data_IF_514703392944
#
_entry.id   IF_514703392944
#
_cell.length_a   1.000
_cell.length_b   1.000
_cell.length_c   1.000
_cell.angle_alpha   90.00
_cell.angle_beta   90.00
_cell.angle_gamma   90.00
#
_symmetry.space_group_name_H-M   'P 1'
#
loop_
_entity.id
_entity.type
_entity.pdbx_description
1 polymer ?
#
# COMPACT_ATOMS: atom_id res chain seq x y z
N UNK A 1 -7.40 39.20 -16.53
CA UNK A 1 -6.35 39.32 -15.64
C UNK A 1 -5.40 37.95 -14.77
N UNK A 2 -4.87 37.62 -15.90
CA UNK A 2 -3.97 36.22 -15.45
C UNK A 2 -2.61 37.12 -15.78
N UNK A 3 -2.18 37.75 -16.41
CA UNK A 3 -1.04 38.22 -17.02
C UNK A 3 -0.20 39.34 -15.57
N UNK A 4 -0.08 39.75 -14.21
CA UNK A 4 -0.28 40.37 -13.94
C UNK A 4 0.53 39.81 -12.41
N UNK A 5 0.83 38.38 -12.55
CA UNK A 5 1.55 37.65 -10.90
C UNK A 5 3.02 37.33 -11.51
N UNK A 6 3.68 37.83 -12.50
CA UNK A 6 5.18 37.24 -12.44
C UNK A 6 5.81 38.63 -13.35
N UNK A 7 5.90 39.86 -12.54
CA UNK A 7 7.13 40.83 -13.06
C UNK A 7 8.57 40.25 -12.53
N UNK A 8 8.71 39.46 -11.25
CA UNK A 8 10.26 38.90 -10.87
C UNK A 8 10.52 38.01 -11.45
N UNK A 9 11.98 38.18 -12.52
CA UNK A 9 12.73 36.93 -13.14
C UNK A 9 13.92 37.49 -12.44
N UNK A 10 14.83 36.45 -11.94
CA UNK A 10 16.14 36.72 -11.69
C UNK A 10 17.22 36.77 -13.19
N UNK A 11 18.28 37.02 -12.99
CA UNK A 11 19.36 37.95 -13.92
C UNK A 11 19.78 36.34 -15.05
N UNK A 12 19.23 35.10 -14.80
CA UNK A 12 19.07 34.18 -15.65
C UNK A 12 17.55 33.33 -16.01
N UNK A 13 16.54 34.56 -15.87
CA UNK A 13 14.98 34.38 -16.74
C UNK A 13 14.52 33.63 -16.05
N UNK A 14 14.82 32.96 -14.71
CA UNK A 14 14.02 31.99 -13.46
C UNK A 14 13.43 32.48 -12.81
N UNK A 15 11.51 32.05 -13.14
CA UNK A 15 10.33 32.74 -12.71
C UNK A 15 10.35 32.36 -10.85
N UNK A 16 9.68 32.58 -10.52
CA UNK A 16 9.31 32.75 -8.88
C UNK A 16 9.58 31.04 -8.45
N UNK A 17 8.95 30.65 -9.58
CA UNK A 17 8.66 28.55 -9.80
C UNK A 17 9.96 28.27 -9.33
N UNK A 18 10.86 28.36 -10.58
CA UNK A 18 12.47 28.14 -10.89
C UNK A 18 12.96 28.41 -9.58
N UNK A 19 12.91 29.11 -8.66
CA UNK A 19 13.20 30.05 -7.41
C UNK A 19 13.00 28.74 -6.48
N UNK A 20 11.67 28.51 -6.04
CA UNK A 20 11.24 27.30 -5.57
C UNK A 20 12.12 26.21 -5.64
N UNK A 21 11.52 25.72 -6.86
CA UNK A 21 12.90 24.37 -7.35
C UNK A 21 14.35 24.74 -6.78
N UNK A 22 14.52 25.76 -6.98
CA UNK A 22 16.42 25.99 -6.29
C UNK A 22 16.35 26.02 -4.87
N UNK A 23 15.81 26.70 -4.44
CA UNK A 23 15.65 27.10 -2.59
C UNK A 23 15.07 25.50 -1.78
N UNK A 24 14.27 24.85 -2.21
CA UNK A 24 14.47 23.85 -1.64
C UNK A 24 15.60 22.64 -0.93
N UNK A 25 15.97 23.06 0.51
CA UNK A 25 16.93 22.31 0.87
C UNK A 25 16.52 21.26 1.56
N UNK A 26 17.19 20.16 1.12
CA UNK A 26 16.63 18.72 1.52
C UNK A 26 16.46 18.76 2.69
N UNK A 27 16.74 19.60 4.08
CA UNK A 27 16.01 19.27 5.40
C UNK A 27 14.98 20.10 5.82
N UNK A 28 14.15 20.83 4.79
CA UNK A 28 13.11 21.12 5.98
C UNK A 28 11.49 21.21 5.20
N UNK A 29 11.54 19.19 4.88
CA UNK A 29 9.91 18.79 4.82
C UNK A 29 9.26 18.13 5.73
N UNK A 30 9.04 18.84 6.99
CA UNK A 30 8.47 18.59 7.83
C UNK A 30 7.20 19.70 7.34
N UNK A 31 5.78 19.54 7.18
CA UNK A 31 5.05 20.12 7.47
C UNK A 31 4.11 20.55 6.45
N UNK A 32 4.36 19.85 5.21
CA UNK A 32 3.17 19.79 4.14
C UNK A 32 2.66 18.16 3.58
N UNK A 33 1.38 18.34 2.98
CA UNK A 33 1.15 16.86 3.05
C UNK A 33 1.35 16.62 1.85
N UNK A 34 1.94 15.51 1.81
CA UNK A 34 2.00 14.52 0.15
C UNK A 34 2.81 15.41 -0.99
N UNK A 35 4.56 14.94 -1.18
CA UNK A 35 5.71 15.20 -1.81
C UNK A 35 4.89 14.80 -3.56
N UNK A 36 3.96 14.28 -3.68
CA UNK A 36 3.74 13.89 -4.78
C UNK A 36 2.69 14.77 -5.70
N UNK A 37 2.12 15.59 -4.83
CA UNK A 37 0.84 16.91 -5.38
C UNK A 37 1.66 18.04 -6.17
N UNK A 38 2.60 18.34 -4.59
CA UNK A 38 2.85 19.39 -5.33
C UNK A 38 3.64 19.72 -6.68
N UNK A 39 4.31 18.48 -7.17
CA UNK A 39 5.12 17.94 -8.36
C UNK A 39 3.70 18.13 -9.54
N UNK A 40 2.24 17.90 -9.10
CA UNK A 40 1.39 17.13 -10.44
C UNK A 40 1.14 19.17 -10.45
N UNK A 41 0.99 20.11 -9.91
CA UNK A 41 0.54 21.53 -9.89
C UNK A 41 1.04 22.62 -10.61
N UNK A 42 2.91 21.90 -10.17
CA UNK A 42 3.90 22.70 -11.11
C UNK A 42 3.91 22.70 -12.57
N UNK A 43 3.56 21.08 -13.12
CA UNK A 43 3.79 20.75 -14.20
C UNK A 43 2.72 21.85 -15.71
N UNK A 44 1.71 22.15 -14.83
CA UNK A 44 0.89 22.80 -15.80
C UNK A 44 1.36 24.64 -16.20
N UNK A 45 2.39 25.21 -15.22
CA UNK A 45 3.04 26.21 -15.25
C UNK A 45 4.47 26.47 -16.24
N UNK A 46 5.22 25.50 -16.82
CA UNK A 46 6.18 25.30 -17.27
C UNK A 46 7.01 26.06 -18.78
N UNK A 47 6.97 27.46 -18.68
CA UNK A 47 7.98 27.70 -20.07
C UNK A 47 9.01 27.15 -19.12
N UNK A 48 9.81 27.13 -20.36
CA UNK A 48 11.22 26.33 -20.49
C UNK A 48 11.92 27.72 -20.37
N UNK A 49 13.04 27.64 -19.41
CA UNK A 49 14.41 28.64 -19.19
C UNK A 49 15.20 28.72 -20.08
N UNK A 50 16.17 29.98 -19.66
CA UNK A 50 17.26 29.90 -21.12
C UNK A 50 17.71 28.80 -21.60
N UNK A 51 18.01 27.56 -20.46
CA UNK A 51 19.02 26.63 -20.78
C UNK A 51 18.21 25.67 -21.52
N UNK A 52 16.24 25.93 -21.94
CA UNK A 52 15.79 25.02 -22.50
C UNK A 52 14.90 23.53 -21.12
N UNK A 53 15.46 23.81 -20.35
CA UNK A 53 14.79 23.08 -19.46
C UNK A 53 13.63 23.75 -18.84
N UNK A 54 12.73 22.81 -18.67
CA UNK A 54 11.45 22.68 -17.46
C UNK A 54 12.01 22.81 -15.96
N UNK A 55 11.04 23.30 -15.42
CA UNK A 55 11.48 23.13 -13.57
C UNK A 55 11.06 21.64 -13.08
N UNK A 56 10.13 20.74 -14.24
CA UNK A 56 10.34 19.32 -13.65
C UNK A 56 11.52 19.08 -13.94
N UNK A 57 12.36 19.05 -14.93
CA UNK A 57 13.57 18.66 -15.72
C UNK A 57 14.57 19.07 -14.25
N UNK A 58 14.48 20.52 -13.85
CA UNK A 58 15.30 20.59 -12.92
C UNK A 58 15.17 20.28 -11.73
N UNK A 59 13.61 19.81 -11.53
CA UNK A 59 13.34 19.12 -9.86
C UNK A 59 13.96 18.04 -9.73
N UNK A 60 13.99 16.80 -10.74
CA UNK A 60 14.47 15.73 -11.45
C UNK A 60 15.89 15.68 -11.44
N UNK A 61 16.59 16.43 -12.18
CA UNK A 61 17.71 16.79 -11.76
C UNK A 61 18.66 16.86 -10.31
N UNK A 62 18.04 17.42 -9.44
CA UNK A 62 17.84 17.89 -8.45
C UNK A 62 17.96 17.20 -7.71
N UNK A 63 16.86 16.12 -7.59
CA UNK A 63 16.56 15.13 -6.45
C UNK A 63 16.45 13.71 -7.07
N UNK A 64 17.44 13.31 -8.23
CA UNK A 64 17.75 11.78 -8.75
C UNK A 64 18.29 11.08 -7.62
N UNK A 65 19.15 12.03 -6.64
CA UNK A 65 19.69 10.72 -5.42
C UNK A 65 18.61 10.34 -4.78
N UNK A 66 17.09 11.41 -4.06
CA UNK A 66 16.53 10.81 -3.23
C UNK A 66 15.36 9.78 -4.37
N UNK A 67 15.16 10.07 -5.34
CA UNK A 67 14.78 9.00 -6.67
C UNK A 67 15.17 7.78 -6.36
N UNK A 68 16.46 7.35 -6.50
CA UNK A 68 17.71 6.31 -6.62
C UNK A 68 16.72 5.92 -5.17
N UNK A 69 16.88 6.28 -4.31
CA UNK A 69 17.21 6.17 -2.69
C UNK A 69 15.32 5.50 -2.37
N UNK A 70 14.04 6.37 -2.58
CA UNK A 70 12.78 5.92 -2.39
C UNK A 70 12.49 4.68 -3.62
N UNK A 71 13.14 4.56 -4.74
CA UNK A 71 13.08 3.35 -5.55
C UNK A 71 13.74 2.18 -4.74
N UNK A 72 14.78 2.15 -4.42
CA UNK A 72 15.87 0.94 -3.74
C UNK A 72 14.89 0.97 -1.99
N UNK A 73 14.09 1.60 -1.66
CA UNK A 73 13.63 1.39 -0.80
C UNK A 73 11.94 0.73 -0.69
N UNK A 74 11.43 0.84 -1.78
CA UNK A 74 10.12 0.27 -2.21
C UNK A 74 10.43 -0.80 -2.81
N UNK A 75 11.41 -1.10 -3.28
CA UNK A 75 12.08 -2.57 -4.20
C UNK A 75 12.25 -3.42 -3.01
N UNK A 76 13.01 -2.73 -1.97
CA UNK A 76 13.59 -3.79 -0.90
C UNK A 76 12.33 -4.18 0.16
N UNK A 77 11.39 -2.92 0.46
CA UNK A 77 10.31 -3.47 0.75
C UNK A 77 9.21 -4.42 0.33
N UNK A 78 9.01 -4.03 -1.15
CA UNK A 78 8.22 -5.06 -1.67
C UNK A 78 8.90 -6.49 -1.74
N UNK A 79 9.91 -6.79 -1.76
CA UNK A 79 10.74 -8.22 -1.81
C UNK A 79 10.32 -8.98 -0.15
N UNK A 80 10.82 -7.73 0.58
CA UNK A 80 10.55 -8.49 2.10
C UNK A 80 8.85 -9.26 2.42
N UNK A 81 8.07 -8.12 1.83
CA UNK A 81 6.45 -8.31 1.84
C UNK A 81 6.13 -9.67 1.33
N UNK A 82 7.14 -9.39 -0.21
CA UNK A 82 6.65 -10.93 -0.95
C UNK A 82 6.97 -11.95 -0.47
N UNK A 83 8.28 -12.08 0.48
CA UNK A 83 8.53 -13.35 1.07
C UNK A 83 7.90 -13.74 2.09
N UNK A 84 7.28 -13.03 2.89
CA UNK A 84 5.91 -12.70 4.23
C UNK A 84 4.72 -13.14 3.44
N UNK A 85 4.23 -12.68 2.33
CA UNK A 85 3.09 -13.46 1.93
C UNK A 85 3.23 -14.64 1.21
N UNK A 86 4.62 -15.04 0.72
CA UNK A 86 4.72 -16.44 0.15
C UNK A 86 4.39 -16.95 1.40
N UNK A 87 5.53 -17.25 2.45
CA UNK A 87 5.06 -17.84 3.87
C UNK A 87 3.57 -18.01 4.41
N UNK A 88 2.84 -16.75 4.21
CA UNK A 88 1.58 -17.08 4.71
C UNK A 88 1.00 -18.00 3.27
N UNK A 89 0.87 -17.58 2.79
CA UNK A 89 -0.05 -18.45 1.75
C UNK A 89 0.60 -20.64 1.42
N UNK A 90 1.73 -20.40 1.86
CA UNK A 90 2.34 -21.86 2.17
C UNK A 90 1.54 -22.32 3.42
N UNK A 91 1.40 -21.93 4.25
CA UNK A 91 0.64 -22.10 5.73
C UNK A 91 -0.86 -22.42 5.62
N UNK A 92 -1.64 -20.94 4.58
CA UNK A 92 -2.53 -21.25 4.62
C UNK A 92 -3.50 -22.12 3.44
N UNK A 93 -2.20 -22.53 2.09
CA UNK A 93 -2.82 -23.95 1.72
C UNK A 93 -2.31 -25.08 2.04
N UNK A 94 -1.46 -24.86 2.84
CA UNK A 94 -1.34 -26.47 3.82
C UNK A 94 -2.42 -26.36 5.11
N UNK A 95 -3.19 -25.45 5.66
CA UNK A 95 -4.04 -25.45 5.91
C UNK A 95 -5.65 -26.09 5.75
N UNK A 96 -5.40 -25.39 4.31
CA UNK A 96 -6.61 -25.77 3.45
C UNK A 96 -6.77 -27.39 3.56
N UNK A 97 -5.57 -28.27 3.40
CA UNK A 97 -5.57 -29.92 2.78
C UNK A 97 -5.77 -30.62 4.33
N UNK A 98 -4.93 -29.79 5.31
CA UNK A 98 -4.88 -30.34 6.34
C UNK A 98 -5.79 -29.70 7.52
N UNK A 99 -6.76 -30.30 7.24
CA UNK A 99 -8.37 -29.54 7.72
C UNK A 99 -8.10 -30.44 9.76
N UNK A 100 -8.21 -29.28 10.53
CA UNK A 100 -8.29 -29.06 11.99
C UNK A 100 -9.81 -30.63 11.99
N UNK A 101 -9.36 -31.32 12.84
CA UNK A 101 -10.37 -31.95 12.99
C UNK A 101 -10.63 -33.65 12.30
N UNK A 102 -9.43 -33.52 11.04
CA UNK A 102 -9.82 -34.62 10.37
C UNK A 102 -10.90 -35.14 9.51
N UNK A 103 -10.80 -36.07 8.15
CA UNK A 103 -11.84 -36.69 7.48
C UNK A 103 -12.40 -37.64 8.17
N UNK A 104 -13.63 -37.97 7.96
CA UNK A 104 -14.43 -39.11 7.93
C UNK A 104 -14.06 -40.47 7.23
N UNK A 105 -13.01 -41.32 7.77
CA UNK A 105 -12.31 -42.51 6.55
C UNK A 105 -13.29 -43.03 6.11
N UNK A 106 -14.93 -43.78 5.79
CA UNK A 106 -15.82 -43.87 5.60
C UNK A 106 -16.38 -43.19 4.21
N UNK A 107 -16.32 -41.79 5.06
CA UNK A 107 -16.78 -41.10 3.21
C UNK A 107 -16.12 -39.68 3.02
N UNK A 108 -14.76 -40.21 3.06
CA UNK A 108 -13.96 -38.81 2.65
C UNK A 108 -14.31 -37.81 3.01
N UNK A 109 -15.26 -37.06 3.79
CA UNK A 109 -15.73 -35.56 4.02
C UNK A 109 -15.20 -35.14 5.59
N UNK A 110 -14.97 -34.09 5.49
CA UNK A 110 -14.36 -33.12 6.78
C UNK A 110 -15.57 -33.33 7.98
N UNK A 111 -14.75 -34.22 9.08
CA UNK A 111 -16.07 -34.47 10.20
C UNK A 111 -17.09 -33.87 10.96
N UNK A 112 -16.59 -32.32 10.86
CA UNK A 112 -16.90 -30.99 11.17
C UNK A 112 -17.81 -30.29 10.16
N UNK A 113 -18.41 -30.79 9.02
CA UNK A 113 -18.76 -29.95 7.77
C UNK A 113 -19.81 -29.54 8.33
N UNK A 114 -20.56 -29.76 8.97
CA UNK A 114 -21.99 -28.54 9.34
C UNK A 114 -21.90 -27.54 10.41
N UNK A 115 -20.35 -27.57 11.38
CA UNK A 115 -20.14 -26.92 11.93
C UNK A 115 -20.15 -25.21 11.75
N UNK A 116 -20.76 -24.13 12.14
CA UNK A 116 -20.40 -23.19 11.98
C UNK A 116 -19.13 -22.86 11.75
N UNK A 117 -17.95 -23.28 12.95
CA UNK A 117 -16.90 -23.09 12.86
C UNK A 117 -15.79 -23.52 11.41
N UNK A 118 -16.54 -24.59 11.45
CA UNK A 118 -15.55 -25.20 9.96
C UNK A 118 -16.15 -24.10 9.17
N UNK A 119 -17.36 -23.85 8.61
CA UNK A 119 -17.49 -23.23 7.45
C UNK A 119 -16.49 -21.66 7.91
N UNK A 120 -16.95 -21.06 8.71
CA UNK A 120 -15.90 -19.27 9.14
C UNK A 120 -14.34 -19.84 8.25
N UNK A 121 -13.93 -21.51 8.98
CA UNK A 121 -12.80 -21.88 9.11
C UNK A 121 -12.30 -21.79 7.39
N UNK A 122 -12.69 -22.24 6.39
CA UNK A 122 -12.72 -22.51 5.41
C UNK A 122 -12.81 -21.23 3.97
N UNK A 123 -13.77 -20.54 4.85
CA UNK A 123 -14.03 -19.45 3.82
C UNK A 123 -12.96 -18.77 4.41
N UNK A 124 -12.67 -18.45 5.82
CA UNK A 124 -11.26 -17.49 6.02
C UNK A 124 -10.46 -18.06 4.94
N UNK A 125 -9.79 -19.24 5.34
CA UNK A 125 -8.57 -20.06 4.53
C UNK A 125 -8.86 -19.23 3.02
N UNK A 126 -9.38 -19.34 2.57
CA UNK A 126 -9.98 -19.52 0.98
C UNK A 126 -9.84 -17.76 1.00
N UNK A 127 -10.08 -17.02 1.95
CA UNK A 127 -10.01 -15.57 1.22
C UNK A 127 -8.24 -14.91 1.54
N UNK A 128 -7.98 -15.69 2.76
CA UNK A 128 -6.29 -15.68 3.20
C UNK A 128 -5.21 -15.86 1.71
N UNK A 129 -5.72 -17.14 1.51
CA UNK A 129 -4.76 -17.55 0.40
C UNK A 129 -4.93 -16.89 -1.25
N UNK A 130 -6.24 -15.96 -1.22
CA UNK A 130 -6.30 -15.41 -2.75
C UNK A 130 -5.82 -14.10 -2.60
N UNK A 131 -6.30 -13.64 -1.22
CA UNK A 131 -5.57 -12.17 -1.13
C UNK A 131 -3.96 -12.35 -0.70
N UNK A 132 -3.62 -13.39 0.24
CA UNK A 132 -2.03 -13.67 0.07
C UNK A 132 -1.43 -13.90 -1.43
N UNK A 133 -1.93 -14.74 -2.42
CA UNK A 133 -1.88 -15.09 -4.17
C UNK A 133 -1.17 -13.61 -4.42
N UNK A 134 -2.50 -13.40 -4.58
CA UNK A 134 -3.00 -11.51 -4.37
C UNK A 134 -1.66 -10.34 -4.64
N UNK A 135 -1.37 -10.33 -3.20
CA UNK A 135 -0.43 -9.74 -2.60
C UNK A 135 0.90 -10.16 -3.33
N UNK A 136 1.11 -11.23 -3.54
CA UNK A 136 2.78 -11.84 -4.07
C UNK A 136 2.95 -11.19 -5.66
N UNK A 137 1.69 -11.24 -6.35
CA UNK A 137 1.34 -10.86 -7.74
C UNK A 137 1.68 -9.16 -8.07
N UNK A 138 1.18 -8.33 -7.08
CA UNK A 138 1.39 -7.39 -6.90
C UNK A 138 2.66 -6.41 -6.21
N UNK A 139 3.54 -7.24 -5.47
CA UNK A 139 4.91 -7.31 -5.33
C UNK A 139 5.31 -7.45 -6.38
N UNK A 140 5.48 -8.58 -6.95
CA UNK A 140 6.29 -9.16 -8.28
C UNK A 140 5.90 -7.81 -9.38
N UNK A 141 4.55 -7.52 -9.48
CA UNK A 141 5.11 -6.22 -10.54
C UNK A 141 5.61 -4.83 -10.11
N UNK A 142 5.80 -4.89 -9.10
CA UNK A 142 6.85 -3.94 -8.36
C UNK A 142 8.15 -4.23 -8.82
N UNK A 143 8.74 -4.92 -8.59
CA UNK A 143 9.64 -5.73 -8.81
C UNK A 143 10.47 -5.62 -10.27
N UNK A 144 9.35 -6.53 -11.10
CA UNK A 144 9.51 -6.74 -12.60
C UNK A 144 9.33 -5.48 -13.24
N UNK A 145 8.97 -4.40 -12.56
CA UNK A 145 8.36 -3.33 -13.71
C UNK A 145 9.87 -2.66 -13.65
N UNK A 146 10.33 -2.55 -14.96
CA UNK A 146 11.87 -1.50 -15.50
C UNK A 146 10.86 -0.02 -15.56
N UNK A 147 10.46 0.96 -14.44
CA UNK A 147 9.93 1.82 -14.50
C UNK A 147 11.01 3.33 -16.01
N UNK A 148 10.35 3.77 -16.38
CA UNK A 148 10.48 5.06 -17.54
C UNK A 148 10.27 6.37 -15.81
N UNK A 149 11.27 7.27 -16.19
CA UNK A 149 11.32 8.47 -15.37
C UNK A 149 9.54 8.63 -14.76
N UNK A 150 9.12 9.47 -15.72
CA UNK A 150 7.88 10.17 -15.71
C UNK A 150 6.39 9.59 -14.79
N UNK A 151 6.61 8.59 -14.61
CA UNK A 151 5.32 7.59 -14.60
C UNK A 151 5.31 7.05 -13.06
N UNK A 152 6.58 7.07 -12.19
CA UNK A 152 6.74 6.38 -11.31
C UNK A 152 6.33 7.08 -10.29
N UNK A 153 6.17 8.29 -9.85
CA UNK A 153 5.70 9.50 -8.87
C UNK A 153 4.54 8.74 -8.21
N UNK A 154 3.82 8.12 -8.96
CA UNK A 154 1.89 8.32 -8.28
C UNK A 154 1.66 6.49 -8.38
N UNK A 155 1.94 5.89 -9.64
CA UNK A 155 1.63 4.32 -9.64
C UNK A 155 2.29 3.61 -8.64
N UNK A 156 3.66 3.68 -8.31
CA UNK A 156 4.53 3.03 -7.82
C UNK A 156 3.83 2.77 -6.18
N UNK A 157 3.66 3.98 -5.48
CA UNK A 157 3.36 3.81 -4.19
C UNK A 157 1.80 3.63 -3.99
N UNK A 158 1.00 3.68 -5.07
CA UNK A 158 -0.32 3.15 -5.27
C UNK A 158 -0.05 1.42 -5.24
N UNK A 159 0.53 0.87 -6.00
CA UNK A 159 0.49 -0.33 -5.84
C UNK A 159 0.80 -1.24 -4.67
N UNK A 160 2.61 -0.34 -4.12
CA UNK A 160 3.07 -0.87 -2.50
C UNK A 160 1.90 -0.43 -1.98
N UNK A 161 1.00 0.26 -1.44
CA UNK A 161 -0.43 0.41 -0.79
C UNK A 161 -1.42 -0.69 -1.07
N UNK A 162 -1.70 -1.24 -2.66
CA UNK A 162 -2.56 -2.22 -2.61
C UNK A 162 -2.01 -3.46 -2.21
N UNK A 163 -0.61 -3.72 -2.01
CA UNK A 163 -0.19 -4.79 -1.78
C UNK A 163 -0.26 -4.62 -0.64
N UNK A 164 -0.14 -3.91 0.17
CA UNK A 164 0.06 -3.83 1.57
C UNK A 164 -1.25 -4.43 2.55
N UNK A 165 -1.97 -3.83 1.80
CA UNK A 165 -3.60 -3.60 1.95
C UNK A 165 -4.37 -4.84 2.01
N UNK A 166 -3.92 -6.01 0.68
CA UNK A 166 -4.24 -7.25 0.63
C UNK A 166 -3.32 -8.08 1.45
N UNK A 167 -1.70 -7.48 1.79
CA UNK A 167 -1.55 -8.84 2.76
C UNK A 167 -2.24 -8.38 4.16
N UNK A 168 -2.32 -7.16 4.80
CA UNK A 168 -3.04 -6.81 5.82
C UNK A 168 -4.33 -7.91 6.04
N UNK A 169 -5.67 -8.00 5.27
CA UNK A 169 -6.57 -8.72 4.66
C UNK A 169 -6.02 -10.02 4.84
N UNK A 170 -5.01 -10.53 4.17
CA UNK A 170 -4.52 -11.99 4.20
C UNK A 170 -4.18 -12.63 5.14
N UNK A 171 -3.19 -11.78 6.47
CA UNK A 171 -3.04 -11.95 7.95
C UNK A 171 -4.51 -11.68 8.89
N UNK A 172 -5.03 -10.64 8.96
CA UNK A 172 -6.56 -10.73 9.23
C UNK A 172 -7.06 -12.37 9.30
N UNK A 173 -7.71 -12.62 8.39
CA UNK A 173 -8.15 -13.85 7.92
C UNK A 173 -7.36 -14.80 7.91
N UNK A 174 -6.20 -14.90 8.17
CA UNK A 174 -5.21 -16.04 8.57
C UNK A 174 -5.37 -16.45 10.35
N UNK A 175 -5.47 -15.46 10.93
CA UNK A 175 -5.91 -15.62 12.43
C UNK A 175 -6.98 -15.44 12.63
N UNK A 176 -8.18 -15.35 12.05
CA UNK A 176 -9.80 -15.98 12.19
C UNK A 176 -9.54 -17.06 11.80
N UNK A 177 -9.05 -17.62 10.54
CA UNK A 177 -9.01 -19.50 10.65
C UNK A 177 -8.09 -20.15 11.27
N UNK A 178 -6.90 -19.41 11.56
CA UNK A 178 -6.75 -20.10 12.92
C UNK A 178 -7.07 -20.46 14.36
N UNK A 179 -7.63 -18.97 14.82
CA UNK A 179 -9.02 -19.33 15.73
C UNK A 179 -10.12 -20.09 16.01
N UNK A 180 -10.57 -20.30 14.31
CA UNK A 180 -11.44 -20.79 13.74
C UNK A 180 -11.01 -22.61 14.06
N UNK A 181 -9.87 -22.72 14.07
CA UNK A 181 -9.69 -24.11 13.92
C UNK A 181 -9.27 -24.80 15.04
N UNK A 182 -9.42 -23.91 16.68
CA UNK A 182 -9.06 -24.28 17.74
C UNK A 182 -10.59 -24.48 18.34
N UNK A 183 -11.26 -23.50 17.76
CA UNK A 183 -12.65 -24.01 18.13
C UNK A 183 -13.62 -25.56 17.29
N UNK A 184 -12.76 -25.57 16.49
CA UNK A 184 -13.26 -26.65 15.82
C UNK A 184 -12.62 -28.09 16.78
N UNK A 185 -11.38 -28.45 17.03
CA UNK A 185 -10.48 -28.95 17.66
C UNK A 185 -11.42 -29.13 19.10
N UNK A 186 -11.90 -28.27 19.78
CA UNK A 186 -11.55 -28.45 21.62
C UNK A 186 -13.51 -28.21 21.50
N UNK A 187 -14.35 -28.99 20.27
CA UNK A 187 -15.43 -29.02 20.38
C UNK A 187 -16.02 -28.95 21.82
N UNK A 188 -16.43 -28.27 22.70
CA UNK A 188 -17.40 -28.00 23.78
C UNK A 188 -16.94 -28.82 25.41
N UNK A 189 -15.72 -28.97 25.12
CA UNK A 189 -15.34 -29.81 26.51
C UNK A 189 -13.92 -28.55 26.97
N UNK A 190 -13.58 -27.80 26.48
CA UNK A 190 -12.22 -27.23 27.19
C UNK A 190 -12.40 -25.28 26.58
N UNK A 191 -13.69 -24.61 26.39
CA UNK A 191 -13.96 -23.14 26.00
C UNK A 191 -12.95 -22.30 26.56
N UNK A 192 -12.27 -22.62 27.78
CA UNK A 192 -11.58 -21.70 27.96
C UNK A 192 -9.77 -22.09 27.22
N UNK A 193 -9.95 -22.87 26.36
CA UNK A 193 -8.42 -22.64 25.64
C UNK A 193 -8.98 -22.01 24.24
N UNK A 194 -9.38 -22.05 23.06
CA UNK A 194 -9.97 -21.17 22.47
C UNK A 194 -10.33 -19.45 22.62
N UNK A 195 -10.62 -18.98 23.77
CA UNK A 195 -10.71 -17.81 24.35
C UNK A 195 -9.61 -17.48 24.51
N UNK A 196 -8.52 -17.81 25.15
CA UNK A 196 -7.58 -17.48 25.42
C UNK A 196 -6.12 -17.08 24.08
N UNK A 197 -6.45 -18.32 23.37
CA UNK A 197 -6.26 -18.27 22.06
C UNK A 197 -5.99 -17.33 21.03
N UNK A 198 -8.01 -17.02 20.94
CA UNK A 198 -8.20 -15.93 19.98
C UNK A 198 -7.85 -14.08 20.70
N UNK A 199 -7.87 -14.40 22.04
CA UNK A 199 -7.33 -13.19 22.61
C UNK A 199 -5.64 -13.07 22.49
N UNK A 200 -4.81 -13.92 22.58
CA UNK A 200 -3.74 -13.58 22.12
C UNK A 200 -3.25 -13.62 20.30
N UNK A 201 -4.55 -14.43 19.28
CA UNK A 201 -4.22 -14.60 18.04
C UNK A 201 -4.64 -12.46 17.80
N UNK A 202 -5.63 -11.73 18.32
CA UNK A 202 -5.73 -10.59 18.26
C UNK A 202 -4.14 -9.43 18.72
N UNK A 203 -3.13 -9.65 19.08
CA UNK A 203 -2.17 -9.00 19.89
C UNK A 203 -1.34 -8.78 18.18
N UNK A 204 -0.84 -9.36 17.54
CA UNK A 204 -0.29 -8.88 16.44
C UNK A 204 -1.38 -8.17 15.66
N UNK A 205 -2.01 -8.30 15.24
CA UNK A 205 -3.22 -7.85 14.43
C UNK A 205 -3.52 -6.44 14.68
N UNK A 206 -3.60 -6.04 16.05
CA UNK A 206 -3.58 -5.22 16.27
C UNK A 206 -2.31 -4.15 16.06
N UNK A 207 -1.28 -4.73 16.39
CA UNK A 207 -0.18 -3.92 16.49
C UNK A 207 0.08 -3.75 14.46
N UNK A 208 -0.02 -4.80 14.00
CA UNK A 208 -0.18 -4.51 12.51
C UNK A 208 -0.84 -3.47 11.97
N UNK A 209 -2.00 -3.83 12.41
CA UNK A 209 -3.22 -2.53 11.68
C UNK A 209 -2.44 -1.18 12.56
N UNK A 210 -2.11 -0.59 13.88
CA UNK A 210 -1.63 0.17 14.32
C UNK A 210 -0.15 0.99 13.28
N UNK A 211 0.61 0.02 13.19
CA UNK A 211 1.88 0.56 12.15
C UNK A 211 1.74 1.00 10.60
N UNK A 212 0.54 0.16 9.94
CA UNK A 212 -0.10 0.31 8.95
C UNK A 212 -0.67 1.41 8.58
N UNK A 213 -1.57 1.55 9.73
CA UNK A 213 -2.67 2.86 9.59
C UNK A 213 -1.84 3.95 9.04
N UNK A 214 -1.01 4.34 10.03
CA UNK A 214 -0.06 5.76 9.18
C UNK A 214 0.18 6.18 7.67
N UNK A 215 0.98 4.77 7.48
CA UNK A 215 0.81 4.33 6.21
C UNK A 215 -0.07 4.85 5.31
N UNK A 216 -1.36 4.15 5.54
CA UNK A 216 -2.55 4.11 4.91
C UNK A 216 -3.02 5.51 4.55
N UNK A 217 -3.06 6.12 5.87
CA UNK A 217 -3.29 7.40 6.33
C UNK A 217 -2.95 8.62 5.23
N UNK A 218 -1.42 8.75 5.25
CA UNK A 218 -0.48 9.45 4.55
C UNK A 218 -1.26 9.35 3.04
N UNK A 219 -0.88 7.85 2.47
CA UNK A 219 -1.06 7.97 1.40
C UNK A 219 -2.50 8.09 0.28
N UNK A 220 -3.50 7.77 1.40
CA UNK A 220 -4.76 8.19 1.16
C UNK A 220 -5.17 9.80 1.32
N UNK A 221 -4.30 10.22 2.04
CA UNK A 221 -4.62 11.54 2.49
C UNK A 221 -3.84 12.55 1.25
N UNK A 222 -2.92 12.03 0.77
CA UNK A 222 -2.10 12.80 -0.40
C UNK A 222 -2.74 12.13 -1.51
N UNK A 223 -3.58 11.22 -1.81
CA UNK A 223 -4.37 10.59 -3.25
C UNK A 223 -5.89 11.27 -2.89
N UNK A 224 -6.37 11.65 -2.02
CA UNK A 224 -7.47 12.34 -1.91
C UNK A 224 -7.41 13.97 -2.09
N UNK A 225 -6.61 14.35 -1.45
CA UNK A 225 -5.92 15.69 -1.45
C UNK A 225 -5.45 15.76 -2.82
N UNK A 226 -5.28 15.27 -3.67
CA UNK A 226 -5.16 15.16 -5.45
C UNK A 226 -6.34 15.18 -6.22
N UNK A 227 -7.07 14.41 -6.04
CA UNK A 227 -8.62 14.61 -6.46
C UNK A 227 -9.50 15.39 -6.63
N UNK A 228 -9.16 16.43 -5.12
CA UNK A 228 -10.12 16.96 -4.81
C UNK A 228 -9.25 18.66 -5.70
N UNK A 229 -7.79 18.56 -5.56
CA UNK A 229 -7.34 19.76 -6.48
C UNK A 229 -7.47 19.70 -7.45
N UNK A 230 -7.78 18.49 -8.28
CA UNK A 230 -7.85 18.73 -9.63
C UNK A 230 -9.21 18.34 -10.34
N UNK A 231 -10.91 18.43 -9.61
CA UNK A 231 -11.67 18.63 -9.88
C UNK A 231 -11.50 19.79 -10.84
N UNK A 232 -11.94 20.28 -12.05
CA UNK A 232 -12.18 20.74 -12.68
C UNK A 232 -13.35 21.43 -12.47
N UNK A 233 -13.54 22.98 -11.51
CA UNK A 233 -14.72 23.48 -11.10
C UNK A 233 -15.44 23.57 -12.38
N UNK A 234 -16.32 22.79 -13.01
CA UNK A 234 -17.23 23.44 -14.43
C UNK A 234 -18.28 24.25 -13.50
N UNK A 235 -18.10 25.57 -13.65
CA UNK A 235 -18.45 26.83 -13.31
C UNK A 235 -18.70 27.58 -14.82
N UNK A 236 -19.42 26.50 -15.77
CA UNK A 236 -19.91 27.73 -16.77
C UNK A 236 -20.68 28.60 -16.50
N UNK A 237 -20.01 29.75 -16.58
CA UNK A 237 -20.83 30.95 -16.56
C UNK A 237 -21.65 31.58 -18.19
N UNK A 238 -22.77 31.66 -18.06
CA UNK A 238 -23.67 31.89 -18.85
C UNK A 238 -23.61 33.67 -18.41
#
# INVERSE_FOLDING_TARGET
>A
MKDLITPIKDIKDNNMLHMVAKSCKPNRLQDVPGPALQMQRELLWFKKNRDGMTPQDLFTKKHEVLLKDAKKWMTQTATQCMLVTTLIATIVFTGAFTIPGGYNQNKGIPFFRKEPSFIIYAISDAVSLIASSTSVLIFLSILTSNYAEQDFMVWLPTKLVCGLATLLLSIVTMMVAFSASFFILYNKKLEWVPITITCLAGIPVIIFVAVQFSLFKNVFYSAYRSRVLFKPDKHILY
#
